data_IF_665053418683
#
_entry.id   IF_665053418683
#
_cell.length_a   1.000
_cell.length_b   1.000
_cell.length_c   1.000
_cell.angle_alpha   90.00
_cell.angle_beta   90.00
_cell.angle_gamma   90.00
#
_symmetry.space_group_name_H-M   'P 1'
#
loop_
_entity.id
_entity.type
_entity.pdbx_description
1 polymer ?
#
# COMPACT_ATOMS: atom_id res chain seq x y z
N UNK A 1 82.78 33.97 23.39
CA UNK A 1 83.03 32.32 22.60
C UNK A 1 81.49 31.52 22.41
N UNK A 2 80.93 31.23 23.79
CA UNK A 2 79.99 30.31 24.04
C UNK A 2 79.01 30.82 22.66
N UNK A 3 78.31 31.95 22.89
CA UNK A 3 76.98 32.50 22.51
C UNK A 3 77.12 32.49 20.82
N UNK A 4 78.16 32.63 20.18
CA UNK A 4 78.94 32.25 19.11
C UNK A 4 78.43 30.87 18.40
N UNK A 5 78.45 29.96 19.14
CA UNK A 5 78.06 28.23 18.70
C UNK A 5 76.84 28.19 19.08
N UNK A 6 76.30 28.80 19.97
CA UNK A 6 74.25 28.84 20.15
C UNK A 6 74.03 29.35 18.66
N UNK A 7 74.58 30.50 18.06
CA UNK A 7 74.17 30.86 17.09
C UNK A 7 74.06 30.47 15.99
N UNK A 8 75.35 29.68 15.81
CA UNK A 8 75.21 28.62 14.25
C UNK A 8 74.95 27.27 14.55
N UNK A 9 74.25 26.99 15.57
CA UNK A 9 73.49 25.54 16.18
C UNK A 9 72.34 25.98 15.45
N UNK A 10 71.60 26.82 15.79
CA UNK A 10 70.51 27.22 15.72
C UNK A 10 70.22 27.75 14.20
N UNK A 11 70.86 28.75 13.74
CA UNK A 11 71.02 29.12 12.16
C UNK A 11 70.92 27.66 11.25
N UNK A 12 71.86 26.93 11.64
CA UNK A 12 72.24 25.59 11.09
C UNK A 12 71.19 24.07 11.12
N UNK A 13 70.08 24.68 12.59
CA UNK A 13 69.04 23.79 12.55
C UNK A 13 67.90 24.45 11.41
N UNK A 14 67.63 25.61 11.50
CA UNK A 14 66.73 26.40 10.65
C UNK A 14 67.55 25.84 9.75
N UNK A 15 68.44 26.27 8.67
CA UNK A 15 68.81 26.01 7.23
C UNK A 15 68.43 24.63 6.78
N UNK A 16 69.18 23.77 7.42
CA UNK A 16 69.15 22.19 7.18
C UNK A 16 67.56 22.12 7.56
N UNK A 17 66.90 22.19 8.10
CA UNK A 17 64.99 22.20 8.26
C UNK A 17 64.48 22.44 6.72
N UNK A 18 64.74 23.40 6.57
CA UNK A 18 64.60 25.02 5.55
C UNK A 18 64.68 23.70 4.17
N UNK A 19 65.85 23.32 4.43
CA UNK A 19 66.41 22.12 2.86
C UNK A 19 66.00 21.07 3.03
N UNK A 20 65.79 20.47 4.22
CA UNK A 20 64.82 19.35 4.30
C UNK A 20 63.60 19.20 4.05
N UNK A 21 63.15 20.28 3.73
CA UNK A 21 61.58 20.50 3.04
C UNK A 21 61.64 20.33 1.64
N UNK A 22 61.16 19.59 1.01
CA UNK A 22 60.95 18.76 -0.09
C UNK A 22 59.60 19.61 -0.85
N UNK A 23 60.14 20.90 -0.99
CA UNK A 23 59.41 22.06 -1.80
C UNK A 23 58.82 21.54 -3.36
N UNK A 24 59.84 20.67 -4.41
CA UNK A 24 58.87 20.29 -5.46
C UNK A 24 57.65 19.40 -5.49
N UNK A 25 58.25 18.10 -4.12
CA UNK A 25 57.02 17.80 -4.08
C UNK A 25 55.33 17.68 -3.58
N UNK A 26 55.91 19.04 -2.57
CA UNK A 26 54.58 19.69 -1.85
C UNK A 26 53.81 20.50 -2.68
N UNK A 27 54.84 21.42 -3.87
CA UNK A 27 54.45 22.23 -4.92
C UNK A 27 53.52 21.12 -5.71
N UNK A 28 54.15 20.36 -6.38
CA UNK A 28 53.42 19.36 -7.52
C UNK A 28 51.94 18.63 -6.77
N UNK A 29 51.98 18.29 -5.56
CA UNK A 29 50.57 17.53 -5.07
C UNK A 29 49.80 18.93 -4.92
N UNK A 30 50.53 19.58 -4.31
CA UNK A 30 49.23 21.29 -4.00
C UNK A 30 48.64 21.76 -5.65
N UNK A 31 49.45 21.50 -6.80
CA UNK A 31 49.06 21.47 -8.06
C UNK A 31 48.08 20.43 -8.60
N UNK A 32 48.50 19.42 -8.09
CA UNK A 32 47.47 18.45 -8.42
C UNK A 32 46.22 18.36 -7.75
N UNK A 33 45.92 18.82 -6.56
CA UNK A 33 44.53 18.83 -5.68
C UNK A 33 43.91 20.07 -6.20
N UNK A 34 44.61 21.48 -6.94
CA UNK A 34 43.77 21.84 -7.46
C UNK A 34 43.39 21.94 -8.39
N UNK A 35 43.98 21.56 -9.76
CA UNK A 35 43.78 20.81 -11.03
C UNK A 35 42.46 19.80 -10.76
N UNK A 36 42.76 19.23 -9.76
CA UNK A 36 41.77 18.11 -9.56
C UNK A 36 40.24 18.59 -9.02
N UNK A 37 40.36 20.09 -8.36
CA UNK A 37 39.69 20.14 -7.37
C UNK A 37 38.71 21.49 -8.92
N UNK A 38 39.39 21.91 -10.20
CA UNK A 38 38.88 22.77 -10.70
C UNK A 38 38.35 21.80 -11.57
N UNK A 39 38.96 20.68 -11.80
CA UNK A 39 37.72 19.15 -12.92
C UNK A 39 36.69 18.92 -12.53
N UNK A 40 36.56 18.60 -10.61
CA UNK A 40 35.61 18.40 -10.12
C UNK A 40 34.11 19.41 -10.51
N UNK A 41 34.61 20.46 -10.24
CA UNK A 41 33.79 21.98 -9.90
C UNK A 41 33.05 21.63 -11.35
N UNK A 42 34.04 21.63 -12.48
CA UNK A 42 33.43 21.29 -13.53
C UNK A 42 32.69 20.45 -14.50
N UNK A 43 33.11 19.21 -13.52
CA UNK A 43 32.18 17.98 -13.82
C UNK A 43 31.02 17.78 -13.48
N UNK A 44 30.70 18.72 -11.91
CA UNK A 44 29.71 19.19 -10.72
C UNK A 44 28.82 19.81 -11.94
N UNK A 45 29.17 20.98 -12.42
CA UNK A 45 28.50 21.76 -12.78
C UNK A 45 27.69 21.54 -14.01
N UNK A 46 28.38 20.54 -14.81
CA UNK A 46 27.83 19.66 -16.27
C UNK A 46 27.19 18.76 -15.89
N UNK A 47 27.42 17.95 -14.62
CA UNK A 47 26.41 17.30 -14.00
C UNK A 47 25.31 18.00 -13.16
N UNK A 48 25.53 18.85 -12.82
CA UNK A 48 24.29 19.32 -12.00
C UNK A 48 23.25 19.78 -13.28
N UNK A 49 23.29 20.40 -13.93
CA UNK A 49 22.81 21.13 -15.40
C UNK A 49 21.97 20.03 -16.16
N UNK A 50 23.00 18.72 -16.23
CA UNK A 50 22.35 17.79 -16.58
C UNK A 50 20.98 16.68 -15.73
N UNK A 51 21.50 16.86 -14.84
CA UNK A 51 20.51 16.12 -13.64
C UNK A 51 19.28 17.05 -13.81
N UNK A 52 19.15 17.99 -13.49
CA UNK A 52 18.19 19.27 -13.44
C UNK A 52 17.68 18.97 -14.83
N UNK A 53 18.00 18.99 -16.25
CA UNK A 53 17.20 18.82 -17.22
C UNK A 53 16.71 17.35 -17.66
N UNK A 54 17.15 16.33 -17.18
CA UNK A 54 16.59 15.51 -16.74
C UNK A 54 15.27 15.31 -15.97
N UNK A 55 15.47 15.59 -15.05
CA UNK A 55 14.65 15.68 -13.34
C UNK A 55 13.37 16.57 -14.37
N UNK A 56 13.51 17.78 -14.57
CA UNK A 56 12.80 18.42 -15.72
C UNK A 56 11.59 18.04 -16.32
N UNK A 57 12.91 17.52 -17.48
CA UNK A 57 11.99 16.62 -18.98
C UNK A 57 11.11 15.35 -18.15
N UNK A 58 11.72 14.52 -17.17
CA UNK A 58 10.62 13.61 -16.60
C UNK A 58 9.31 14.08 -15.80
N UNK A 59 9.38 14.99 -14.57
CA UNK A 59 8.76 14.78 -13.86
C UNK A 59 7.30 16.07 -14.35
N UNK A 60 7.75 16.63 -15.48
CA UNK A 60 7.21 17.39 -16.57
C UNK A 60 5.99 17.30 -17.57
N UNK A 61 6.71 15.69 -17.69
CA UNK A 61 6.11 15.24 -18.53
C UNK A 61 4.87 13.95 -17.88
N UNK A 62 5.53 13.85 -16.98
CA UNK A 62 4.56 12.95 -15.86
C UNK A 62 3.50 13.89 -15.15
N UNK A 63 3.66 14.94 -14.80
CA UNK A 63 3.01 16.23 -14.54
C UNK A 63 1.28 16.82 -15.51
N UNK A 64 1.98 16.68 -16.17
CA UNK A 64 0.84 17.26 -17.30
C UNK A 64 -0.15 16.04 -17.66
N UNK A 65 -0.27 15.49 -17.19
CA UNK A 65 -1.77 13.89 -16.99
C UNK A 65 -2.85 14.41 -16.04
N UNK A 66 -2.17 15.36 -14.77
CA UNK A 66 -2.60 14.82 -13.42
C UNK A 66 -3.75 16.33 -13.08
N UNK A 67 -4.60 15.83 -12.52
CA UNK A 67 -5.76 17.03 -12.49
C UNK A 67 -5.65 17.70 -11.31
N UNK A 68 -4.50 17.68 -10.33
CA UNK A 68 -3.97 18.54 -9.57
C UNK A 68 -4.16 20.10 -9.74
N UNK A 69 -4.08 20.85 -8.38
CA UNK A 69 -4.40 22.47 -8.94
C UNK A 69 -2.63 22.76 -8.67
N UNK A 70 -2.45 23.65 -9.91
CA UNK A 70 -1.26 24.12 -10.20
C UNK A 70 -0.47 24.69 -8.91
N UNK A 71 -1.08 25.29 -7.86
CA UNK A 71 -0.25 25.67 -6.62
C UNK A 71 0.38 24.11 -6.04
N UNK A 72 -0.22 22.96 -5.87
CA UNK A 72 0.08 21.73 -5.37
C UNK A 72 1.47 21.32 -6.34
N UNK A 73 1.05 21.39 -7.46
CA UNK A 73 1.87 21.14 -8.59
C UNK A 73 3.33 21.87 -8.56
N UNK A 74 3.24 23.04 -8.20
CA UNK A 74 4.67 24.00 -7.82
C UNK A 74 5.51 23.66 -6.70
N UNK A 75 4.52 23.48 -5.43
CA UNK A 75 5.22 22.81 -4.16
C UNK A 75 5.97 21.67 -4.10
N UNK A 76 5.71 20.64 -4.71
CA UNK A 76 5.98 19.21 -4.72
C UNK A 76 7.18 19.58 -5.92
N UNK A 77 7.31 20.25 -7.00
CA UNK A 77 8.73 20.10 -7.74
C UNK A 77 9.19 20.80 -7.50
N UNK A 78 9.45 22.04 -6.09
CA UNK A 78 10.64 23.03 -5.77
C UNK A 78 10.88 21.84 -4.61
N UNK A 79 9.96 21.15 -3.59
CA UNK A 79 10.28 20.34 -2.45
C UNK A 79 11.49 19.35 -3.77
N UNK A 80 11.18 18.52 -4.03
CA UNK A 80 11.76 17.61 -5.42
C UNK A 80 12.90 17.94 -5.62
N UNK A 81 12.79 19.35 -6.36
CA UNK A 81 14.51 19.85 -7.09
C UNK A 81 15.19 20.05 -5.66
N UNK A 82 14.87 20.73 -4.65
CA UNK A 82 15.47 20.94 -3.26
C UNK A 82 16.45 19.91 -2.46
N UNK A 83 15.40 18.56 -2.75
CA UNK A 83 15.79 17.08 -2.54
C UNK A 83 17.40 16.61 -3.14
N UNK A 84 17.32 17.08 -4.23
CA UNK A 84 18.13 16.87 -5.61
C UNK A 84 19.42 17.42 -5.53
N UNK A 85 19.39 18.86 -5.42
CA UNK A 85 20.26 20.01 -4.68
C UNK A 85 20.58 19.34 -3.79
N UNK A 86 20.58 19.02 -2.40
CA UNK A 86 20.72 18.52 -1.48
C UNK A 86 22.28 17.39 -1.61
N UNK A 87 21.29 16.42 -2.48
CA UNK A 87 22.35 14.88 -2.52
C UNK A 87 23.20 15.00 -3.51
N UNK A 88 23.02 16.73 -4.69
CA UNK A 88 24.31 16.31 -5.49
C UNK A 88 25.80 17.50 -4.59
N UNK A 89 24.95 18.34 -3.77
CA UNK A 89 26.23 18.70 -2.71
C UNK A 89 26.39 18.29 -2.14
N UNK A 90 25.74 17.16 -1.21
CA UNK A 90 26.43 16.48 -0.59
C UNK A 90 27.64 14.97 -1.03
N UNK A 91 27.42 14.69 -2.48
CA UNK A 91 28.22 14.50 -3.49
C UNK A 91 29.65 15.09 -3.39
N UNK A 92 29.42 16.49 -3.96
CA UNK A 92 30.33 17.41 -4.12
C UNK A 92 31.24 17.30 -2.74
N UNK A 93 30.52 18.18 -1.63
CA UNK A 93 31.65 18.23 -0.30
C UNK A 93 32.48 16.50 -0.21
N UNK A 94 31.67 15.53 -0.25
CA UNK A 94 32.74 14.12 -0.58
C UNK A 94 33.41 14.49 -1.00
N UNK A 95 33.54 14.32 -2.42
CA UNK A 95 34.49 14.47 -3.27
C UNK A 95 35.47 15.85 -3.22
N UNK A 96 35.11 17.22 -2.32
CA UNK A 96 36.32 17.97 -2.29
C UNK A 96 37.05 17.59 -0.84
N UNK A 97 36.41 16.47 0.33
CA UNK A 97 36.98 16.18 1.26
C UNK A 97 37.95 15.14 0.86
N UNK A 98 37.34 14.12 0.44
CA UNK A 98 38.41 13.21 -0.42
C UNK A 98 39.84 13.79 -1.59
N UNK A 99 39.72 14.91 -1.88
CA UNK A 99 40.88 15.31 -2.82
C UNK A 99 41.90 16.24 -1.41
N UNK A 100 41.41 16.78 -0.52
CA UNK A 100 41.86 17.56 0.22
C UNK A 100 42.88 16.58 0.95
N UNK A 101 41.89 14.84 1.40
CA UNK A 101 42.93 14.07 2.29
C UNK A 101 42.46 13.80 3.58
N UNK A 102 41.08 14.24 4.13
CA UNK A 102 40.51 14.22 5.20
C UNK A 102 39.75 12.83 5.14
N UNK A 103 39.77 12.10 5.89
CA UNK A 103 39.21 11.09 6.53
C UNK A 103 37.61 10.45 6.41
N UNK A 104 37.31 10.41 5.12
CA UNK A 104 35.78 10.73 4.87
C UNK A 104 35.61 8.77 5.44
N UNK A 105 36.05 7.79 5.95
CA UNK A 105 35.33 6.92 6.34
C UNK A 105 34.33 7.42 7.53
N UNK A 106 34.60 8.00 8.24
CA UNK A 106 34.13 8.62 9.43
C UNK A 106 32.42 9.69 8.80
N UNK A 107 32.55 9.96 7.79
CA UNK A 107 31.44 10.44 7.07
C UNK A 107 30.68 9.65 6.67
N UNK A 108 31.29 8.57 5.65
CA UNK A 108 30.23 7.57 5.14
C UNK A 108 29.83 6.43 6.23
N UNK A 109 30.27 6.16 7.14
CA UNK A 109 29.43 5.56 8.68
C UNK A 109 28.43 6.47 9.24
N UNK A 110 28.96 7.78 9.20
CA UNK A 110 27.76 8.57 9.93
C UNK A 110 26.48 8.49 8.93
N UNK A 111 26.95 8.28 7.97
CA UNK A 111 25.91 8.67 6.23
C UNK A 111 25.04 7.57 6.22
N UNK A 112 25.78 6.17 6.59
CA UNK A 112 25.45 5.19 6.50
C UNK A 112 24.57 4.98 7.44
N UNK A 113 24.80 5.08 8.84
CA UNK A 113 23.67 5.21 10.10
C UNK A 113 22.24 6.70 9.87
N UNK A 114 22.61 7.71 9.08
CA UNK A 114 21.53 8.10 8.74
C UNK A 114 20.89 7.80 7.88
N UNK A 115 21.07 7.03 7.06
CA UNK A 115 20.52 6.46 5.81
C UNK A 115 20.18 4.95 6.01
N UNK A 116 19.92 4.31 7.03
CA UNK A 116 19.35 3.37 7.88
C UNK A 116 17.90 4.38 8.60
N UNK A 117 18.35 5.25 9.28
CA UNK A 117 17.42 5.38 10.23
C UNK A 117 16.26 6.53 9.25
N UNK A 118 16.51 7.13 8.14
CA UNK A 118 15.81 7.25 7.27
C UNK A 118 15.21 6.76 6.23
N UNK A 119 15.74 5.16 6.16
CA UNK A 119 15.16 3.65 5.55
C UNK A 119 14.10 3.51 6.82
N UNK A 120 14.30 3.37 8.01
CA UNK A 120 13.50 3.28 9.20
C UNK A 120 12.40 3.85 9.00
N UNK A 121 12.47 4.79 9.01
CA UNK A 121 11.53 6.36 8.62
C UNK A 121 10.56 6.22 7.75
N UNK A 122 11.29 5.72 6.32
CA UNK A 122 10.25 5.54 5.42
C UNK A 122 9.44 4.06 4.96
N UNK A 123 10.03 3.31 5.76
CA UNK A 123 9.50 1.93 5.45
C UNK A 123 8.20 1.46 5.56
N UNK A 124 7.39 2.23 5.99
CA UNK A 124 5.63 2.37 5.97
C UNK A 124 5.13 2.99 3.97
N UNK A 125 6.06 3.68 3.75
CA UNK A 125 5.83 4.16 2.81
C UNK A 125 6.46 3.09 1.70
N UNK A 126 7.22 2.58 1.65
CA UNK A 126 7.92 1.97 0.38
C UNK A 126 7.06 0.45 0.81
N UNK A 127 6.65 -0.25 2.18
CA UNK A 127 5.59 -1.16 2.08
C UNK A 127 4.66 -0.39 0.99
N UNK A 128 3.68 0.07 1.37
CA UNK A 128 2.38 0.87 0.74
C UNK A 128 3.04 0.21 -0.62
N UNK A 129 3.90 1.04 -1.30
CA UNK A 129 3.97 1.32 -2.87
C UNK A 129 4.39 -0.51 -3.05
N UNK A 130 5.35 -1.63 -2.65
CA UNK A 130 5.12 -2.62 -2.72
C UNK A 130 3.95 -2.75 -3.05
N UNK A 131 3.12 -3.11 -1.73
CA UNK A 131 1.89 -4.08 -1.43
C UNK A 131 0.87 -3.39 -3.11
N UNK A 132 0.98 -2.25 -3.05
CA UNK A 132 -0.15 -1.30 -4.60
C UNK A 132 0.31 -2.31 -5.43
N UNK A 133 1.23 -1.99 -5.88
CA UNK A 133 2.24 -3.00 -7.15
C UNK A 133 1.79 -4.35 -6.90
N UNK A 134 1.95 -4.96 -5.61
CA UNK A 134 1.25 -6.59 -5.78
C UNK A 134 -0.12 -6.73 -6.43
N UNK A 135 -0.88 -5.92 -5.57
CA UNK A 135 -2.25 -5.71 -5.56
C UNK A 135 -3.03 -5.58 -7.06
N UNK A 136 -1.75 -4.67 -7.78
CA UNK A 136 -2.92 -4.78 -9.43
C UNK A 136 -1.79 -5.22 -10.46
N UNK A 137 -0.82 -5.88 -9.78
CA UNK A 137 0.03 -7.06 -10.52
C UNK A 137 -0.86 -8.51 -10.69
N UNK A 138 -1.53 -9.01 -9.18
CA UNK A 138 -1.75 -10.23 -9.19
C UNK A 138 -3.84 -10.03 -9.35
N UNK A 139 -3.92 -8.10 -9.56
CA UNK A 139 -5.19 -8.23 -10.02
C UNK A 139 -6.20 -8.52 -8.89
N UNK A 140 -5.79 -8.61 -7.67
CA UNK A 140 -6.69 -8.86 -6.43
C UNK A 140 -7.75 -8.60 -6.58
N UNK A 141 -8.42 -6.97 -6.71
CA UNK A 141 -9.53 -6.46 -7.11
C UNK A 141 -9.39 -5.59 -7.71
N UNK A 142 -10.61 -5.13 -8.52
CA UNK A 142 -10.43 -4.06 -9.64
C UNK A 142 -11.48 -3.08 -8.98
N UNK A 143 -11.73 -1.55 -10.00
CA UNK A 143 -12.34 -0.67 -9.36
C UNK A 143 -13.66 -0.83 -9.82
N UNK A 144 -14.72 -0.87 -9.25
CA UNK A 144 -15.91 -1.39 -8.81
C UNK A 144 -16.28 -2.81 -7.77
N UNK A 145 -14.87 -3.12 -8.03
CA UNK A 145 -15.50 -5.06 -7.15
C UNK A 145 -16.13 -4.04 -5.76
N UNK A 146 -16.99 -5.37 -5.65
CA UNK A 146 -17.54 -5.38 -4.22
C UNK A 146 -16.54 -6.15 -3.35
N UNK A 147 -15.86 -5.71 -2.16
CA UNK A 147 -15.23 -6.34 -1.23
C UNK A 147 -15.15 -5.85 0.08
N UNK A 148 -15.08 -7.15 0.98
CA UNK A 148 -14.54 -7.02 2.37
C UNK A 148 -12.91 -6.96 2.64
N UNK A 149 -12.77 -5.30 3.27
CA UNK A 149 -11.12 -5.42 3.31
C UNK A 149 -11.27 -5.47 4.91
N UNK A 150 -9.81 -6.22 5.41
CA UNK A 150 -10.01 -6.05 7.01
C UNK A 150 -11.67 -6.36 7.86
N UNK A 151 -12.24 -4.84 8.30
CA UNK A 151 -14.03 -5.23 8.76
C UNK A 151 -14.94 -4.32 7.67
N UNK A 152 -14.05 -3.41 6.74
CA UNK A 152 -14.48 -2.55 5.75
C UNK A 152 -14.97 -3.25 4.71
N UNK A 153 -16.42 -3.38 4.74
CA UNK A 153 -17.25 -3.60 3.64
C UNK A 153 -17.71 -2.75 2.22
N UNK A 154 -17.45 -2.70 1.13
CA UNK A 154 -17.93 -1.67 0.44
C UNK A 154 -17.70 -2.18 -1.23
N UNK A 155 -17.51 -0.92 -2.04
CA UNK A 155 -16.85 -1.26 -3.78
C UNK A 155 -16.15 -0.28 -3.40
N UNK A 156 -14.78 -1.01 -4.44
CA UNK A 156 -13.57 -0.32 -4.48
C UNK A 156 -13.28 0.98 -5.54
N UNK A 157 -13.48 2.42 -5.00
CA UNK A 157 -13.55 3.76 -5.41
C UNK A 157 -12.27 3.72 -6.43
N UNK A 158 -11.33 3.37 -5.73
CA UNK A 158 -10.01 3.69 -6.65
C UNK A 158 -8.90 2.94 -6.22
N UNK A 159 -7.86 2.26 -6.51
CA UNK A 159 -6.76 1.96 -6.07
C UNK A 159 -4.97 2.47 -6.65
N UNK A 160 -4.87 3.17 -5.65
CA UNK A 160 -3.53 3.88 -5.92
C UNK A 160 -2.48 3.35 -5.17
N UNK A 161 -1.37 3.97 -5.67
CA UNK A 161 -0.05 3.43 -5.76
C UNK A 161 0.26 2.91 -4.13
N UNK A 162 0.08 4.02 -2.81
CA UNK A 162 -0.51 3.37 -1.66
C UNK A 162 -0.94 3.51 -1.09
N UNK A 163 -2.26 3.89 -1.45
CA UNK A 163 -3.75 3.61 -0.89
C UNK A 163 -5.18 3.14 -1.55
N UNK A 164 -5.47 2.18 -1.33
CA UNK A 164 -6.92 1.65 -1.82
C UNK A 164 -8.01 2.53 -1.41
N UNK A 165 -8.78 3.40 -2.32
CA UNK A 165 -10.25 3.97 -1.91
C UNK A 165 -11.20 3.20 -1.95
N UNK A 166 -11.90 2.61 -0.73
CA UNK A 166 -13.27 1.82 -0.47
C UNK A 166 -14.19 2.43 -0.31
N UNK A 167 -15.42 2.74 -1.07
CA UNK A 167 -16.86 3.30 -0.37
C UNK A 167 -17.44 2.13 0.39
N UNK A 168 -17.94 2.67 1.16
CA UNK A 168 -18.72 1.77 1.85
C UNK A 168 -20.12 1.71 1.65
N UNK A 169 -21.31 1.04 1.76
CA UNK A 169 -22.64 0.75 1.51
C UNK A 169 -23.41 2.30 1.70
N UNK A 170 -22.93 2.65 3.20
CA UNK A 170 -23.28 3.93 4.19
C UNK A 170 -22.94 4.76 2.88
N UNK A 171 -22.32 5.25 2.20
CA UNK A 171 -21.42 6.08 1.21
C UNK A 171 -20.20 6.61 1.94
N UNK A 172 -19.51 6.27 3.21
CA UNK A 172 -18.26 6.51 3.30
C UNK A 172 -17.03 6.28 2.57
N UNK A 173 -16.27 7.28 2.20
CA UNK A 173 -15.08 6.81 1.80
C UNK A 173 -14.13 6.54 2.77
N UNK A 174 -13.39 5.40 2.47
CA UNK A 174 -12.18 5.34 3.24
C UNK A 174 -10.81 4.86 2.39
N UNK A 175 -9.69 5.37 3.18
CA UNK A 175 -8.87 5.38 2.14
C UNK A 175 -7.44 4.66 3.41
N UNK A 176 -7.47 3.62 2.41
CA UNK A 176 -6.78 1.97 3.46
C UNK A 176 -5.53 2.30 2.40
N UNK A 177 -4.21 2.02 3.39
CA UNK A 177 -2.94 2.26 2.92
C UNK A 177 -2.69 1.08 2.92
N UNK A 178 -1.93 0.74 2.04
CA UNK A 178 -2.04 -0.67 0.89
C UNK A 178 -1.24 -1.64 1.84
N UNK A 179 -0.31 -1.20 2.19
CA UNK A 179 0.36 -2.08 3.70
C UNK A 179 -0.53 -2.64 4.91
N UNK A 180 -1.67 -2.02 5.21
CA UNK A 180 -2.78 -2.45 6.23
C UNK A 180 -3.98 -3.37 5.22
N UNK A 181 -3.89 -3.75 3.86
CA UNK A 181 -4.71 -4.39 3.40
C UNK A 181 -3.93 -5.81 3.50
N UNK A 182 -4.26 -6.85 4.38
CA UNK A 182 -3.48 -7.87 5.45
C UNK A 182 -4.79 -9.40 4.83
N UNK A 183 -6.07 -8.69 4.68
CA UNK A 183 -6.98 -9.81 4.00
C UNK A 183 -7.93 -8.90 2.69
N UNK A 184 -8.03 -9.99 1.88
CA UNK A 184 -9.03 -9.13 0.81
C UNK A 184 -10.18 -10.05 0.68
N UNK A 185 -11.70 -9.96 0.94
CA UNK A 185 -12.10 -11.23 0.64
C UNK A 185 -13.01 -10.24 -0.91
N UNK A 186 -12.81 -10.70 -1.83
CA UNK A 186 -13.61 -10.17 -3.10
C UNK A 186 -14.53 -11.38 -3.36
N UNK A 187 -15.61 -9.83 -3.34
CA UNK A 187 -17.16 -10.37 -3.11
C UNK A 187 -17.70 -10.18 -4.75
N UNK A 188 -16.69 -10.10 -5.73
CA UNK A 188 -17.33 -9.47 -7.33
C UNK A 188 -16.46 -10.56 -7.97
N UNK A 189 -16.18 -11.90 -7.12
CA UNK A 189 -15.38 -12.58 -8.37
C UNK A 189 -15.69 -14.09 -8.41
N UNK A 190 -16.59 -14.45 -9.16
CA UNK A 190 -16.69 -15.84 -9.19
C UNK A 190 -19.17 -15.84 -8.64
N UNK A 191 -19.23 -17.16 -8.50
CA UNK A 191 -20.66 -17.11 -8.24
C UNK A 191 -20.56 -17.05 -6.87
N UNK A 192 -21.53 -16.62 -6.21
CA UNK A 192 -22.02 -15.95 -4.66
C UNK A 192 -22.69 -16.88 -4.03
N UNK A 193 -22.83 -17.65 -2.68
CA UNK A 193 -23.91 -18.17 -2.46
C UNK A 193 -24.29 -17.17 -1.58
N UNK A 194 -25.82 -17.40 -1.85
CA UNK A 194 -27.25 -17.23 -1.25
C UNK A 194 -27.35 -17.99 -0.01
N UNK A 195 -27.22 -18.20 1.32
CA UNK A 195 -27.80 -19.20 1.96
C UNK A 195 -29.19 -18.44 3.03
N UNK A 196 -29.99 -18.90 2.92
CA UNK A 196 -31.28 -19.07 3.26
C UNK A 196 -31.70 -19.76 4.19
N UNK A 197 -31.80 -19.29 5.70
CA UNK A 197 -32.12 -20.09 6.77
C UNK A 197 -34.12 -19.55 7.20
N UNK A 198 -34.29 -20.68 7.05
CA UNK A 198 -36.16 -20.06 7.52
C UNK A 198 -36.20 -20.86 8.78
N UNK A 199 -36.17 -20.17 10.13
CA UNK A 199 -36.57 -20.61 11.47
C UNK A 199 -37.84 -21.27 11.54
N UNK A 200 -37.94 -22.47 12.25
CA UNK A 200 -39.30 -23.41 12.11
C UNK A 200 -39.22 -23.43 13.42
N UNK A 201 -40.56 -24.29 14.20
CA UNK A 201 -40.88 -24.88 14.74
C UNK A 201 -40.61 -26.39 15.23
N UNK A 202 -40.12 -26.80 16.27
CA UNK A 202 -39.40 -28.23 16.20
C UNK A 202 -40.71 -29.20 15.84
N UNK A 203 -41.70 -29.09 15.82
CA UNK A 203 -42.67 -29.99 16.27
C UNK A 203 -43.37 -29.80 14.59
N UNK A 204 -42.77 -29.15 13.61
CA UNK A 204 -43.51 -28.71 12.18
C UNK A 204 -43.31 -30.19 11.29
N UNK A 205 -44.00 -30.43 10.26
CA UNK A 205 -43.83 -31.65 9.46
C UNK A 205 -43.02 -31.33 8.36
N UNK A 206 -41.84 -31.81 8.29
CA UNK A 206 -40.50 -31.46 7.52
C UNK A 206 -40.62 -32.20 6.10
N UNK A 207 -41.83 -33.15 5.79
CA UNK A 207 -42.13 -33.68 4.92
C UNK A 207 -42.64 -32.13 3.85
N UNK A 208 -43.21 -31.54 4.51
CA UNK A 208 -44.28 -30.52 4.03
C UNK A 208 -43.77 -29.58 3.98
N UNK A 209 -42.62 -29.05 4.69
CA UNK A 209 -41.92 -28.04 4.59
C UNK A 209 -40.93 -28.21 3.18
N UNK A 210 -40.37 -29.71 2.99
CA UNK A 210 -39.39 -29.88 1.66
C UNK A 210 -40.61 -30.12 0.78
N UNK A 211 -41.96 -30.24 0.69
CA UNK A 211 -42.62 -30.56 -0.71
C UNK A 211 -42.64 -29.03 -1.17
N UNK A 212 -43.18 -28.36 -0.31
CA UNK A 212 -43.25 -26.73 -0.43
C UNK A 212 -42.33 -25.99 -1.02
N UNK A 213 -41.03 -26.09 -0.67
CA UNK A 213 -39.68 -25.50 -0.90
C UNK A 213 -39.01 -26.01 -2.62
N UNK A 214 -39.70 -27.08 -2.68
CA UNK A 214 -39.10 -27.91 -3.82
C UNK A 214 -40.07 -27.28 -4.91
N UNK A 215 -41.60 -27.28 -4.43
CA UNK A 215 -42.65 -26.59 -5.37
C UNK A 215 -42.43 -25.20 -5.93
N UNK A 216 -41.78 -24.28 -5.16
CA UNK A 216 -41.31 -23.11 -5.51
C UNK A 216 -39.87 -22.82 -6.12
N UNK A 217 -39.01 -23.61 -5.54
CA UNK A 217 -37.81 -23.85 -6.38
C UNK A 217 -38.10 -24.32 -7.87
N UNK A 218 -38.85 -25.23 -8.40
CA UNK A 218 -39.34 -25.96 -9.76
C UNK A 218 -39.76 -24.99 -10.70
N UNK A 219 -41.09 -24.04 -9.61
CA UNK A 219 -41.60 -22.96 -10.12
C UNK A 219 -40.90 -21.52 -10.74
N UNK A 220 -40.17 -21.46 -10.03
CA UNK A 220 -39.24 -19.84 -10.44
C UNK A 220 -37.61 -19.81 -10.55
N UNK A 221 -37.22 -21.14 -10.45
CA UNK A 221 -35.85 -21.57 -10.48
C UNK A 221 -34.93 -21.35 -11.72
N UNK A 222 -36.23 -22.04 -13.01
CA UNK A 222 -35.62 -22.42 -13.90
C UNK A 222 -35.83 -20.99 -15.12
N UNK A 223 -36.50 -19.98 -14.62
CA UNK A 223 -36.48 -18.60 -15.15
C UNK A 223 -35.89 -17.50 -14.76
N UNK A 224 -35.50 -18.28 -13.53
CA UNK A 224 -34.50 -16.80 -12.78
C UNK A 224 -33.15 -16.75 -13.73
N UNK A 225 -32.33 -15.86 -14.59
CA UNK A 225 -31.42 -15.44 -14.65
C UNK A 225 -30.15 -15.15 -13.73
N UNK A 226 -30.87 -14.72 -12.60
CA UNK A 226 -29.66 -14.54 -11.40
C UNK A 226 -29.33 -15.62 -11.08
N UNK A 227 -29.97 -17.02 -11.09
CA UNK A 227 -28.99 -18.48 -10.22
C UNK A 227 -27.90 -18.93 -11.81
N UNK A 228 -26.59 -19.53 -10.72
CA UNK A 228 -25.92 -19.63 -11.36
C UNK A 228 -26.38 -21.44 -11.62
N UNK A 229 -26.93 -21.85 -10.59
CA UNK A 229 -27.22 -23.41 -10.30
C UNK A 229 -28.84 -23.18 -9.99
N UNK A 230 -29.20 -24.52 -10.08
CA UNK A 230 -30.57 -25.25 -9.30
C UNK A 230 -30.00 -24.48 -8.06
N UNK A 231 -31.30 -24.34 -6.93
CA UNK A 231 -31.12 -24.25 -5.50
C UNK A 231 -31.09 -25.77 -4.84
N UNK A 232 -30.33 -25.99 -4.01
CA UNK A 232 -30.06 -27.08 -3.37
C UNK A 232 -30.57 -26.80 -2.12
N UNK A 233 -31.66 -27.77 -1.70
CA UNK A 233 -32.39 -27.84 0.09
C UNK A 233 -31.01 -28.82 0.23
N UNK A 234 -30.85 -27.76 1.88
CA UNK A 234 -29.54 -28.48 2.59
C UNK A 234 -30.31 -29.16 3.85
N UNK A 235 -31.51 -28.53 3.84
CA UNK A 235 -32.85 -29.73 4.84
C UNK A 235 -32.87 -28.56 6.75
N UNK A 236 -33.06 -29.45 7.35
CA UNK A 236 -33.03 -28.94 8.77
C UNK A 236 -31.93 -29.35 9.67
N UNK A 237 -31.31 -28.04 10.31
CA UNK A 237 -30.24 -27.82 11.26
C UNK A 237 -30.76 -27.43 12.33
N UNK A 238 -29.94 -27.41 13.64
CA UNK A 238 -30.03 -27.01 14.56
C UNK A 238 -28.68 -25.88 14.60
N UNK A 239 -28.88 -25.07 14.86
CA UNK A 239 -27.59 -23.84 14.82
C UNK A 239 -27.07 -24.08 16.61
N UNK A 240 -25.82 -23.75 16.56
CA UNK A 240 -25.24 -23.65 18.11
C UNK A 240 -25.90 -22.48 19.26
N UNK A 241 -26.55 -21.48 18.92
CA UNK A 241 -27.92 -21.51 19.28
C UNK A 241 -28.95 -22.19 20.34
N UNK A 242 -29.29 -23.54 19.57
CA UNK A 242 -30.11 -24.29 19.79
C UNK A 242 -31.65 -23.81 18.98
N UNK A 243 -31.21 -22.60 17.92
CA UNK A 243 -32.62 -22.39 16.75
C UNK A 243 -32.42 -23.45 15.88
N UNK A 244 -33.71 -24.06 15.80
CA UNK A 244 -34.21 -24.98 14.49
C UNK A 244 -34.18 -23.97 13.22
N UNK A 245 -33.32 -24.68 11.92
CA UNK A 245 -33.61 -23.79 11.06
C UNK A 245 -33.82 -24.80 9.80
N UNK A 246 -34.47 -24.39 8.96
CA UNK A 246 -34.37 -25.51 7.61
C UNK A 246 -33.99 -24.13 6.28
N UNK A 247 -32.65 -25.18 6.10
CA UNK A 247 -31.21 -24.06 5.32
C UNK A 247 -31.31 -24.59 3.96
N UNK A 248 -31.71 -23.58 3.10
CA UNK A 248 -31.45 -23.50 1.31
C UNK A 248 -30.30 -23.01 1.23
N UNK A 249 -29.73 -23.31 0.07
CA UNK A 249 -28.27 -23.09 -0.75
C UNK A 249 -28.64 -22.75 -2.16
N UNK A 250 -28.10 -21.25 -2.35
CA UNK A 250 -28.15 -21.05 -3.65
C UNK A 250 -27.20 -20.45 -4.63
N UNK A 251 -26.70 -20.54 -5.07
CA UNK A 251 -25.70 -20.17 -5.90
C UNK A 251 -25.92 -18.87 -6.43
N UNK A 252 -25.41 -18.00 -7.10
CA UNK A 252 -25.91 -16.68 -7.24
C UNK A 252 -24.96 -15.83 -8.56
N UNK A 253 -25.02 -15.59 -9.97
CA UNK A 253 -24.06 -15.00 -10.21
C UNK A 253 -23.70 -13.30 -9.55
N UNK A 254 -22.81 -13.13 -9.89
CA UNK A 254 -21.72 -11.97 -9.29
C UNK A 254 -23.04 -10.98 -9.00
N UNK A 255 -23.21 -10.40 -7.96
CA UNK A 255 -23.40 -9.13 -7.69
C UNK A 255 -25.06 -9.56 -7.25
N UNK A 256 -25.24 -10.23 -7.73
CA UNK A 256 -26.87 -10.79 -7.61
C UNK A 256 -27.27 -11.83 -5.95
N UNK A 257 -26.59 -11.68 -5.30
CA UNK A 257 -26.75 -12.53 -4.24
C UNK A 257 -27.51 -11.95 -3.07
N UNK A 258 -27.43 -10.62 -2.77
CA UNK A 258 -28.52 -9.81 -1.89
C UNK A 258 -29.95 -9.90 -2.30
N UNK A 259 -29.86 -9.50 -3.81
CA UNK A 259 -31.52 -9.69 -4.31
C UNK A 259 -32.00 -10.62 -4.52
N UNK A 260 -31.31 -11.81 -4.45
CA UNK A 260 -31.33 -13.41 -5.11
C UNK A 260 -31.91 -13.68 -3.09
N UNK A 261 -31.25 -13.80 -2.06
CA UNK A 261 -31.61 -13.80 -0.97
C UNK A 261 -32.82 -13.42 -0.82
N UNK A 262 -33.17 -11.97 -0.62
CA UNK A 262 -34.76 -11.43 -0.45
C UNK A 262 -35.68 -11.71 -1.15
N UNK A 263 -35.76 -11.81 -2.37
CA UNK A 263 -36.77 -12.80 -3.08
C UNK A 263 -36.45 -14.07 -2.91
N UNK A 264 -36.32 -15.02 -2.95
CA UNK A 264 -36.33 -15.91 -3.01
C UNK A 264 -36.29 -16.54 -0.94
N UNK A 265 -35.75 -15.88 -0.11
CA UNK A 265 -36.49 -15.83 0.87
C UNK A 265 -38.24 -15.18 1.31
N UNK A 266 -38.30 -14.33 0.67
CA UNK A 266 -39.80 -14.07 0.99
C UNK A 266 -41.08 -15.08 -0.11
N UNK A 267 -40.60 -15.48 -1.08
CA UNK A 267 -41.40 -16.76 -2.13
C UNK A 267 -41.59 -17.93 -1.12
N UNK A 268 -40.52 -18.03 -0.53
CA UNK A 268 -40.49 -19.20 0.59
C UNK A 268 -41.43 -19.25 1.82
N UNK A 269 -40.97 -18.06 2.03
CA UNK A 269 -41.98 -17.92 3.46
C UNK A 269 -43.69 -17.99 3.48
N UNK A 270 -43.73 -16.67 2.07
CA UNK A 270 -45.19 -16.98 1.58
C UNK A 270 -45.78 -18.14 1.26
N UNK A 271 -44.87 -19.03 0.72
CA UNK A 271 -45.55 -20.22 0.38
C UNK A 271 -45.77 -21.57 1.91
N UNK A 272 -44.55 -21.42 3.04
CA UNK A 272 -44.48 -21.94 4.11
C UNK A 272 -46.37 -21.39 5.22
N UNK A 273 -46.44 -19.64 4.97
CA UNK A 273 -47.31 -19.50 5.49
C UNK A 273 -48.86 -19.97 5.16
N UNK A 274 -48.86 -19.88 3.20
CA UNK A 274 -50.08 -20.33 2.93
C UNK A 274 -50.29 -22.29 3.04
N UNK A 275 -49.41 -22.54 3.88
CA UNK A 275 -49.23 -23.66 4.17
C UNK A 275 -49.98 -24.21 5.71
N UNK A 276 -49.75 -23.08 6.50
CA UNK A 276 -50.03 -23.13 7.99
C UNK A 276 -48.78 -23.19 8.55
N UNK A 277 -48.10 -23.29 7.91
CA UNK A 277 -46.48 -23.48 8.38
C UNK A 277 -45.99 -22.11 8.97
N UNK A 278 -46.03 -21.80 10.13
CA UNK A 278 -45.41 -20.92 11.02
C UNK A 278 -44.17 -20.58 11.00
N UNK A 279 -43.83 -19.57 10.86
CA UNK A 279 -42.08 -19.39 11.48
C UNK A 279 -41.73 -19.16 12.46
N UNK A 280 -41.11 -20.02 13.46
CA UNK A 280 -41.06 -19.28 14.65
C UNK A 280 -39.97 -18.14 15.05
N UNK A 281 -40.74 -17.37 15.49
CA UNK A 281 -40.17 -15.89 15.84
C UNK A 281 -38.27 -16.02 17.21
N UNK A 282 -37.54 -15.14 16.16
CA UNK A 282 -36.31 -15.68 16.97
C UNK A 282 -36.20 -15.27 18.73
N UNK A 283 -36.12 -16.29 19.58
CA UNK A 283 -36.17 -16.24 20.88
C UNK A 283 -35.01 -14.86 21.26
N UNK A 284 -35.59 -13.74 21.85
CA UNK A 284 -33.97 -13.08 21.88
C UNK A 284 -33.95 -13.46 22.92
N UNK A 285 -33.07 -13.99 23.84
CA UNK A 285 -32.51 -14.19 24.85
C UNK A 285 -32.94 -12.78 25.61
N UNK A 286 -33.88 -12.29 26.62
CA UNK A 286 -33.63 -11.09 27.15
C UNK A 286 -32.43 -11.43 28.43
N UNK A 287 -31.49 -10.66 28.23
CA UNK A 287 -30.52 -10.07 29.12
C UNK A 287 -31.62 -9.85 30.73
N UNK A 288 -31.71 -11.11 31.60
CA UNK A 288 -31.72 -11.42 32.51
C UNK A 288 -30.59 -10.50 33.45
N UNK A 289 -31.30 -9.40 33.66
CA UNK A 289 -30.46 -8.27 34.95
C UNK A 289 -29.63 -9.12 36.23
#
# INVERSE_FOLDING_TARGET
MRVFLWYDSISNFFINYWNGIEWESILSNLFTKLLSLVILFLLFYLGKKLAHFLFKKTILSSMRVSTQSESRKKTILKLLENMLDYFLYFILIYWILSIIGVPISSLLAGAGIAGVALGLGAQGFLSDVINGLFILMERQFEVGDAVLINTISGTIASVGVRTTQVRGYDGTLHYIPNRNITIVSNQSRGNMRALIELPLQSNVDLKTVYETIEAVNTRYAKSDEALASAPNIVGPQTKPTGQFVFTISIMTKNGLQHATYQKYLTLYQEALLKKGIDLSTPTIPYLTK
#
